data_IF_031625396615
#
_entry.id   IF_031625396615
#
_cell.length_a   1.000
_cell.length_b   1.000
_cell.length_c   1.000
_cell.angle_alpha   90.00
_cell.angle_beta   90.00
_cell.angle_gamma   90.00
#
_symmetry.space_group_name_H-M   'P 1'
#
loop_
_entity.id
_entity.type
_entity.pdbx_description
1 polymer ?
#
# COMPACT_ATOMS: atom_id res chain seq x y z
N UNK A 1 -41.31 11.75 6.93
CA UNK A 1 -40.34 10.92 6.38
C UNK A 1 -41.44 9.63 5.92
N UNK A 2 -41.75 9.24 4.85
CA UNK A 2 -42.14 7.79 4.14
C UNK A 2 -41.20 6.85 4.45
N UNK A 3 -41.73 5.72 5.41
CA UNK A 3 -41.42 4.38 5.32
C UNK A 3 -41.17 4.17 3.76
N UNK A 4 -40.23 3.32 3.26
CA UNK A 4 -39.81 2.96 2.14
C UNK A 4 -40.47 1.42 1.95
N UNK A 5 -41.62 1.56 1.42
CA UNK A 5 -42.09 0.10 1.82
C UNK A 5 -41.05 -1.25 1.09
N UNK A 6 -40.96 -2.08 1.66
CA UNK A 6 -40.27 -3.48 1.37
C UNK A 6 -41.28 -4.00 -0.18
N UNK A 7 -40.79 -3.81 -1.14
CA UNK A 7 -41.56 -4.23 -2.00
C UNK A 7 -40.53 -5.55 -2.83
N UNK A 8 -39.69 -6.13 -1.57
CA UNK A 8 -39.30 -7.82 -2.40
C UNK A 8 -40.50 -8.08 -2.28
N UNK A 9 -41.57 -8.46 -1.78
CA UNK A 9 -42.37 -9.91 -1.61
C UNK A 9 -42.88 -9.47 -3.16
N UNK A 10 -43.39 -8.08 -3.61
CA UNK A 10 -44.65 -7.53 -4.88
C UNK A 10 -43.31 -8.15 -6.07
N UNK A 11 -42.23 -7.97 -5.93
CA UNK A 11 -41.26 -8.51 -6.98
C UNK A 11 -41.15 -9.76 -7.02
N UNK A 12 -41.01 -11.00 -6.11
CA UNK A 12 -41.07 -11.86 -5.95
C UNK A 12 -42.25 -12.43 -6.56
N UNK A 13 -43.41 -11.91 -5.89
CA UNK A 13 -44.97 -12.35 -6.87
C UNK A 13 -45.25 -12.35 -8.19
N UNK A 14 -44.59 -11.08 -8.85
CA UNK A 14 -44.70 -10.69 -9.97
C UNK A 14 -44.06 -11.67 -11.05
N UNK A 15 -42.39 -12.16 -10.67
CA UNK A 15 -41.60 -12.94 -11.30
C UNK A 15 -42.07 -14.36 -11.50
N UNK A 16 -42.79 -14.30 -10.22
CA UNK A 16 -43.87 -16.01 -10.24
C UNK A 16 -44.86 -16.05 -10.98
N UNK A 17 -45.59 -15.11 -11.03
CA UNK A 17 -46.64 -14.89 -12.28
C UNK A 17 -46.28 -14.78 -13.64
N UNK A 18 -44.90 -14.36 -13.91
CA UNK A 18 -44.75 -13.62 -14.90
C UNK A 18 -44.02 -14.97 -15.46
N UNK A 19 -43.50 -16.14 -14.84
CA UNK A 19 -42.48 -17.64 -14.76
C UNK A 19 -43.60 -18.34 -15.43
N UNK A 20 -45.30 -18.08 -14.54
CA UNK A 20 -46.28 -19.45 -14.94
C UNK A 20 -46.57 -19.02 -16.51
N UNK A 21 -46.79 -17.90 -16.36
CA UNK A 21 -47.18 -17.20 -17.94
C UNK A 21 -46.78 -17.45 -19.38
N UNK A 22 -44.89 -17.85 -18.45
CA UNK A 22 -43.89 -18.18 -19.81
C UNK A 22 -43.95 -19.86 -19.78
N UNK A 23 -44.81 -20.66 -19.31
CA UNK A 23 -45.00 -21.98 -18.80
C UNK A 23 -43.90 -22.79 -18.63
N UNK A 24 -43.48 -21.94 -17.50
CA UNK A 24 -42.18 -22.79 -16.73
C UNK A 24 -42.89 -24.19 -15.70
N UNK A 25 -42.05 -25.09 -15.99
CA UNK A 25 -42.51 -26.11 -15.32
C UNK A 25 -42.23 -26.13 -13.54
N UNK A 26 -42.54 -26.54 -12.95
CA UNK A 26 -43.01 -26.40 -11.42
C UNK A 26 -41.22 -26.71 -10.96
N UNK A 27 -40.25 -27.64 -11.36
CA UNK A 27 -38.83 -27.55 -10.80
C UNK A 27 -38.01 -26.36 -11.13
N UNK A 28 -38.66 -25.43 -12.74
CA UNK A 28 -37.97 -24.77 -12.93
C UNK A 28 -38.19 -23.22 -12.23
N UNK A 29 -39.58 -23.33 -11.46
CA UNK A 29 -39.68 -22.27 -10.92
C UNK A 29 -39.39 -22.29 -9.27
N UNK A 30 -39.60 -23.31 -8.61
CA UNK A 30 -38.76 -24.03 -7.54
C UNK A 30 -37.83 -23.11 -7.68
N UNK A 31 -36.16 -23.81 -8.87
CA UNK A 31 -35.12 -23.32 -8.93
C UNK A 31 -34.68 -21.69 -8.95
N UNK A 32 -36.26 -20.87 -9.87
CA UNK A 32 -36.17 -19.87 -9.50
C UNK A 32 -36.54 -18.65 -8.08
N UNK A 33 -37.16 -19.16 -7.57
CA UNK A 33 -37.77 -18.83 -6.06
C UNK A 33 -36.36 -19.25 -5.50
N UNK A 34 -35.70 -20.54 -4.77
CA UNK A 34 -34.81 -20.51 -4.43
C UNK A 34 -33.46 -19.63 -4.49
N UNK A 35 -33.26 -18.94 -5.44
CA UNK A 35 -32.47 -17.73 -5.83
C UNK A 35 -32.42 -16.98 -5.35
N UNK A 36 -34.02 -16.42 -4.66
CA UNK A 36 -34.20 -15.43 -3.88
C UNK A 36 -33.92 -15.32 -2.17
N UNK A 37 -34.01 -16.91 -1.58
CA UNK A 37 -33.63 -17.33 -0.65
C UNK A 37 -31.97 -17.37 -0.41
N UNK A 38 -31.33 -17.91 -1.27
CA UNK A 38 -30.12 -18.14 -0.84
C UNK A 38 -29.23 -17.50 -2.40
N UNK A 39 -28.31 -16.71 -1.86
CA UNK A 39 -27.39 -15.98 -3.29
C UNK A 39 -26.03 -17.16 -3.28
N UNK A 40 -26.45 -17.17 -5.07
CA UNK A 40 -25.83 -17.94 -5.18
C UNK A 40 -24.15 -17.20 -5.00
N UNK A 41 -22.66 -18.03 -4.27
CA UNK A 41 -22.04 -17.64 -4.13
C UNK A 41 -21.34 -16.80 -5.04
N UNK A 42 -20.81 -15.60 -5.06
CA UNK A 42 -20.10 -14.67 -5.70
C UNK A 42 -19.11 -15.35 -6.94
N UNK A 43 -18.78 -16.07 -7.57
CA UNK A 43 -17.89 -16.27 -8.19
C UNK A 43 -16.37 -14.51 -8.68
N UNK A 44 -15.46 -15.35 -7.12
CA UNK A 44 -14.59 -14.29 -7.22
C UNK A 44 -13.71 -14.42 -9.29
N UNK A 45 -13.72 -12.93 -9.12
CA UNK A 45 -12.96 -13.30 -10.87
C UNK A 45 -11.65 -13.37 -9.94
N UNK A 46 -10.39 -14.16 -11.01
CA UNK A 46 -9.19 -14.52 -11.09
C UNK A 46 -8.36 -13.50 -10.77
N UNK A 47 -8.72 -12.22 -10.88
CA UNK A 47 -7.95 -10.91 -9.86
C UNK A 47 -8.40 -10.71 -8.59
N UNK A 48 -9.38 -10.85 -8.63
CA UNK A 48 -9.89 -10.89 -6.98
C UNK A 48 -9.47 -12.01 -6.01
N UNK A 49 -9.15 -13.38 -6.68
CA UNK A 49 -8.46 -13.96 -5.88
C UNK A 49 -7.08 -13.97 -5.75
N UNK A 50 -6.44 -13.45 -6.57
CA UNK A 50 -4.91 -12.77 -6.70
C UNK A 50 -4.91 -12.01 -5.42
N UNK A 51 -5.76 -10.69 -5.77
CA UNK A 51 -5.29 -10.03 -5.10
C UNK A 51 -5.87 -10.38 -3.40
N UNK A 52 -6.89 -11.04 -3.35
CA UNK A 52 -6.85 -11.97 -1.76
C UNK A 52 -5.61 -12.20 -0.82
N UNK A 53 -5.09 -13.07 -1.97
CA UNK A 53 -4.07 -13.89 -1.47
C UNK A 53 -2.33 -13.31 -1.56
N UNK A 54 -2.74 -11.82 -2.26
CA UNK A 54 -1.47 -10.85 -1.92
C UNK A 54 -1.67 -10.24 -0.61
N UNK A 55 -3.15 -10.22 -0.38
CA UNK A 55 -3.46 -9.36 0.69
C UNK A 55 -3.00 -10.57 2.54
N UNK A 56 -3.65 -11.67 2.00
CA UNK A 56 -2.53 -12.59 2.91
C UNK A 56 -1.65 -12.85 2.92
N UNK A 57 -0.71 -13.12 2.20
CA UNK A 57 0.64 -12.89 2.57
C UNK A 57 1.18 -11.40 3.16
N UNK A 58 0.78 -10.43 2.95
CA UNK A 58 0.95 -9.16 3.43
C UNK A 58 0.75 -9.27 5.25
N UNK A 59 -0.66 -10.33 5.64
CA UNK A 59 -0.67 -10.25 6.88
C UNK A 59 -0.22 -11.18 7.41
N UNK A 60 0.54 -12.22 6.73
CA UNK A 60 1.55 -13.31 7.47
C UNK A 60 3.21 -12.88 8.01
N UNK A 61 3.19 -11.58 6.56
CA UNK A 61 4.63 -10.46 6.99
C UNK A 61 4.51 -9.82 8.35
N UNK A 62 3.28 -9.15 8.39
CA UNK A 62 2.85 -8.39 9.28
C UNK A 62 3.07 -9.72 11.02
N UNK A 63 2.88 -10.42 10.82
CA UNK A 63 2.58 -11.46 11.95
C UNK A 63 3.75 -11.93 12.52
N UNK A 64 4.67 -12.35 10.94
CA UNK A 64 5.89 -12.10 11.21
C UNK A 64 6.75 -11.66 11.92
N UNK A 65 6.68 -10.21 11.55
CA UNK A 65 7.11 -9.34 12.22
C UNK A 65 7.03 -8.97 13.47
N UNK A 66 5.43 -8.86 14.21
CA UNK A 66 5.01 -8.41 15.30
C UNK A 66 5.67 -9.84 16.26
N UNK A 67 6.10 -11.14 16.02
CA UNK A 67 6.58 -12.28 16.40
C UNK A 67 7.64 -11.93 16.66
N UNK A 68 8.99 -11.75 15.69
CA UNK A 68 9.78 -11.42 15.93
C UNK A 68 10.39 -10.07 16.20
N UNK A 69 9.25 -8.86 16.45
CA UNK A 69 9.69 -7.47 17.50
C UNK A 69 10.88 -7.91 18.50
N UNK A 70 10.39 -8.73 19.52
CA UNK A 70 11.39 -8.35 20.65
C UNK A 70 12.51 -8.99 20.26
N UNK A 71 12.48 -10.30 19.57
CA UNK A 71 13.97 -10.65 19.17
C UNK A 71 14.97 -10.04 18.45
N UNK A 72 14.02 -8.79 17.63
CA UNK A 72 15.13 -8.51 16.58
C UNK A 72 15.23 -7.43 17.33
N UNK A 73 14.99 -6.54 18.27
CA UNK A 73 15.17 -5.11 19.05
C UNK A 73 15.98 -5.43 20.26
N UNK A 74 15.98 -6.38 21.24
CA UNK A 74 16.54 -6.99 22.03
C UNK A 74 17.86 -7.42 22.05
N UNK A 75 19.05 -6.89 22.46
CA UNK A 75 20.32 -6.56 22.15
C UNK A 75 21.16 -8.44 22.63
N UNK A 76 20.40 -8.49 24.09
CA UNK A 76 21.00 -9.99 24.86
C UNK A 76 19.82 -11.12 24.51
N UNK A 77 19.26 -11.73 23.18
CA UNK A 77 18.28 -12.25 23.26
C UNK A 77 18.37 -13.03 21.97
N UNK A 78 18.76 -12.56 20.92
CA UNK A 78 19.31 -13.13 19.75
C UNK A 78 21.19 -12.64 19.11
N UNK A 79 21.72 -13.63 18.44
CA UNK A 79 22.42 -13.41 17.70
C UNK A 79 22.39 -12.27 16.75
N UNK A 80 23.57 -11.97 16.23
CA UNK A 80 23.45 -10.61 15.26
C UNK A 80 23.15 -11.68 13.70
N UNK A 81 23.46 -12.92 13.49
CA UNK A 81 23.33 -13.57 12.77
C UNK A 81 21.53 -14.04 12.69
N UNK A 82 21.04 -14.19 13.52
CA UNK A 82 19.68 -14.56 13.82
C UNK A 82 19.01 -13.34 13.43
N UNK A 83 19.39 -12.00 13.80
CA UNK A 83 18.56 -10.47 13.12
C UNK A 83 18.72 -10.56 11.80
N UNK A 84 20.40 -10.99 11.24
CA UNK A 84 20.39 -10.86 9.87
C UNK A 84 19.12 -11.98 8.64
N UNK A 85 19.17 -12.89 9.54
CA UNK A 85 18.24 -14.12 9.07
C UNK A 85 17.06 -13.00 8.71
N UNK A 86 15.97 -12.91 10.13
CA UNK A 86 14.73 -12.03 9.98
C UNK A 86 14.73 -10.86 9.19
N UNK A 87 15.61 -10.16 8.76
CA UNK A 87 15.98 -9.15 7.51
C UNK A 87 15.95 -9.63 6.50
N UNK A 88 16.50 -10.88 6.14
CA UNK A 88 16.79 -11.42 5.18
C UNK A 88 15.30 -12.01 4.56
N UNK A 89 14.34 -12.58 5.90
CA UNK A 89 13.33 -13.13 5.37
C UNK A 89 12.18 -12.15 5.09
N UNK A 90 12.38 -11.27 5.91
CA UNK A 90 11.02 -9.58 5.69
C UNK A 90 11.90 -9.28 4.42
N UNK A 91 12.91 -8.96 3.73
CA UNK A 91 13.09 -8.75 3.01
C UNK A 91 12.61 -9.26 1.37
N UNK A 92 12.82 -10.75 1.64
CA UNK A 92 12.23 -11.34 0.43
C UNK A 92 10.72 -11.80 0.51
N UNK A 93 9.89 -11.38 1.87
CA UNK A 93 8.44 -11.50 1.92
C UNK A 93 8.32 -10.03 1.09
N UNK A 94 8.83 -9.54 1.14
CA UNK A 94 8.16 -7.66 0.55
C UNK A 94 8.79 -7.91 -0.78
N UNK A 95 9.87 -8.30 -1.87
CA UNK A 95 9.30 -8.45 -2.85
C UNK A 95 8.52 -9.60 -3.85
N UNK A 96 8.38 -10.35 -2.82
CA UNK A 96 7.40 -11.39 -3.13
C UNK A 96 6.27 -10.71 -3.46
N UNK A 97 6.22 -10.02 -2.08
CA UNK A 97 4.28 -9.12 -2.02
C UNK A 97 4.58 -7.88 -3.66
N UNK A 98 5.79 -7.61 -3.73
CA UNK A 98 5.35 -6.49 -4.17
C UNK A 98 5.39 -7.07 -6.15
N UNK A 99 6.05 -8.00 -6.54
CA UNK A 99 5.97 -8.96 -7.83
C UNK A 99 4.49 -9.41 -7.91
N UNK A 100 3.91 -9.98 -6.80
CA UNK A 100 2.55 -9.47 -7.14
C UNK A 100 1.25 -8.54 -6.97
N UNK A 101 1.79 -7.34 -6.79
CA UNK A 101 1.10 -6.34 -6.64
C UNK A 101 1.35 -6.05 -8.28
N UNK A 102 2.45 -5.94 -8.81
CA UNK A 102 3.26 -5.65 -10.23
C UNK A 102 2.40 -6.67 -11.11
N UNK A 103 2.26 -7.66 -11.43
CA UNK A 103 1.28 -8.81 -11.77
C UNK A 103 0.25 -8.36 -11.62
N UNK A 104 -0.55 -8.07 -10.63
CA UNK A 104 -2.10 -7.28 -10.76
C UNK A 104 -2.27 -6.08 -11.56
N UNK A 105 -1.30 -5.41 -11.30
CA UNK A 105 -1.22 -4.06 -12.05
C UNK A 105 -1.01 -4.12 -13.79
N UNK A 106 -0.29 -4.95 -13.75
CA UNK A 106 0.12 -5.66 -15.60
C UNK A 106 -1.82 -5.99 -16.37
N UNK A 107 -1.97 -6.60 -15.22
CA UNK A 107 -3.45 -7.43 -15.63
C UNK A 107 -4.55 -6.55 -15.71
N UNK A 108 -4.56 -5.10 -15.09
CA UNK A 108 -4.90 -3.94 -15.33
C UNK A 108 -4.78 -3.27 -16.72
N UNK A 109 -3.66 -2.82 -17.30
CA UNK A 109 -2.75 -2.70 -18.05
C UNK A 109 -3.08 -3.41 -19.61
N UNK A 110 -3.28 -4.21 -19.19
CA UNK A 110 -3.79 -5.82 -20.31
C UNK A 110 -5.32 -5.19 -20.63
N UNK A 111 -5.97 -5.29 -19.46
CA UNK A 111 -7.51 -4.91 -19.73
C UNK A 111 -7.85 -3.54 -20.20
N UNK A 112 -7.33 -2.44 -20.12
CA UNK A 112 -7.35 -1.71 -20.63
C UNK A 112 -6.71 -1.61 -22.60
N UNK A 113 -6.09 -1.91 -22.70
CA UNK A 113 -5.50 -1.94 -24.16
C UNK A 113 -6.18 -3.12 -24.88
N UNK A 114 -6.90 -3.77 -24.19
CA UNK A 114 -7.85 -4.94 -25.17
C UNK A 114 -9.39 -4.15 -25.01
N UNK A 115 -9.84 -3.30 -24.37
CA UNK A 115 -10.52 -2.61 -23.78
C UNK A 115 -10.57 -1.70 -25.35
N UNK A 116 -9.80 -1.13 -26.20
CA UNK A 116 -9.81 -0.29 -26.71
C UNK A 116 -10.03 -1.35 -27.93
N UNK A 117 -11.50 -1.47 -28.37
CA UNK A 117 -11.83 -1.89 -29.66
C UNK A 117 -11.00 -1.51 -31.10
N UNK A 118 -11.40 -2.61 -32.36
CA UNK A 118 -10.10 -2.49 -33.45
C UNK A 118 -10.69 -0.96 -34.26
N UNK A 119 -11.66 -0.15 -33.96
CA UNK A 119 -12.13 0.80 -34.59
C UNK A 119 -11.68 2.78 -33.57
N UNK A 120 -11.01 2.46 -32.55
CA UNK A 120 -10.69 3.37 -31.86
C UNK A 120 -11.86 4.00 -30.96
N UNK A 121 -13.21 3.63 -30.99
CA UNK A 121 -14.14 3.92 -30.63
C UNK A 121 -14.22 3.03 -28.91
N UNK A 122 -13.80 3.58 -27.97
CA UNK A 122 -14.30 3.29 -26.62
C UNK A 122 -16.13 2.39 -26.19
N UNK A 123 -16.12 1.34 -26.91
CA UNK A 123 -17.54 0.69 -26.70
C UNK A 123 -18.08 0.13 -25.64
N UNK A 124 -17.41 0.26 -24.36
CA UNK A 124 -17.59 -0.76 -23.55
C UNK A 124 -17.04 0.42 -21.91
N UNK A 125 -17.88 1.68 -21.52
CA UNK A 125 -17.96 2.65 -20.58
C UNK A 125 -18.23 1.68 -19.00
N UNK A 126 -19.02 0.30 -19.68
CA UNK A 126 -19.13 -0.49 -18.49
C UNK A 126 -17.98 -1.06 -17.81
N UNK A 127 -16.98 -0.73 -18.67
CA UNK A 127 -15.67 -1.29 -17.97
C UNK A 127 -14.93 -0.05 -17.13
N UNK A 128 -15.43 1.04 -16.96
CA UNK A 128 -14.85 1.77 -16.35
C UNK A 128 -14.46 2.05 -14.86
N UNK A 129 -15.59 1.43 -14.61
CA UNK A 129 -16.00 1.19 -12.90
C UNK A 129 -14.96 0.37 -12.63
N UNK A 130 -14.80 -0.77 -13.10
CA UNK A 130 -14.17 -2.44 -13.04
C UNK A 130 -13.21 -1.89 -12.94
N UNK A 131 -12.49 -1.36 -13.68
CA UNK A 131 -11.31 -0.99 -14.09
C UNK A 131 -11.05 0.00 -13.42
N UNK A 132 -11.76 1.32 -12.76
CA UNK A 132 -11.56 1.74 -11.52
C UNK A 132 -11.08 0.85 -9.89
N UNK A 133 -12.61 -0.05 -9.90
CA UNK A 133 -12.13 -0.63 -8.97
C UNK A 133 -11.11 -1.35 -8.20
N UNK A 134 -10.15 -2.10 -9.72
CA UNK A 134 -9.23 -2.75 -9.78
C UNK A 134 -8.23 -2.02 -9.18
N UNK A 135 -8.10 -1.01 -9.64
CA UNK A 135 -6.47 -0.10 -9.66
C UNK A 135 -6.74 0.27 -8.25
N UNK A 136 -8.03 0.76 -7.39
CA UNK A 136 -8.42 1.04 -6.13
C UNK A 136 -8.06 -0.50 -5.32
N UNK A 137 -8.17 -1.25 -5.59
CA UNK A 137 -7.95 -2.35 -4.86
C UNK A 137 -5.94 -3.00 -4.89
N UNK A 138 -5.38 -2.40 -6.27
CA UNK A 138 -3.80 -2.82 -5.87
C UNK A 138 -3.18 -1.21 -5.46
N UNK A 139 -4.10 -0.12 -5.33
CA UNK A 139 -3.72 1.46 -4.48
C UNK A 139 -3.35 0.40 -2.87
N UNK A 140 -4.71 -0.11 -2.88
CA UNK A 140 -5.18 -0.51 -1.02
C UNK A 140 -3.79 -1.30 -0.74
N UNK A 141 -3.53 -2.10 -1.28
CA UNK A 141 -2.27 -3.15 -1.18
C UNK A 141 -1.02 -2.89 -1.24
N UNK A 142 -0.87 -1.73 -2.18
CA UNK A 142 0.43 -1.17 -1.83
C UNK A 142 0.92 -0.20 -0.72
N UNK A 143 -0.62 0.45 -0.44
CA UNK A 143 -0.34 0.94 0.79
C UNK A 143 -0.23 0.30 2.13
N UNK A 144 -1.03 -1.18 1.69
CA UNK A 144 -0.56 -1.78 2.89
C UNK A 144 0.85 -2.12 3.30
N UNK A 145 1.21 -2.42 1.96
CA UNK A 145 2.46 -3.48 1.92
C UNK A 145 3.52 -1.95 2.37
N UNK A 146 3.10 -0.91 2.38
CA UNK A 146 4.04 0.29 2.35
C UNK A 146 4.49 -0.02 4.09
N UNK A 147 3.03 0.64 4.40
CA UNK A 147 2.85 0.66 5.89
C UNK A 147 3.49 -0.50 6.56
N UNK A 148 3.47 -1.91 6.28
CA UNK A 148 4.25 -2.95 6.91
C UNK A 148 5.67 -2.75 6.69
N UNK A 149 6.28 -2.66 5.95
CA UNK A 149 7.80 -2.45 5.71
C UNK A 149 8.67 -0.80 6.32
N UNK A 150 7.42 -0.08 6.09
CA UNK A 150 7.87 1.60 7.01
C UNK A 150 7.92 1.00 8.74
N UNK A 151 6.67 0.48 9.12
CA UNK A 151 7.39 -0.01 10.34
C UNK A 151 8.40 -0.90 10.42
N UNK A 152 8.77 -1.91 9.87
CA UNK A 152 9.94 -2.45 9.48
C UNK A 152 11.41 -1.62 9.89
N UNK A 153 11.36 -0.51 8.95
CA UNK A 153 12.71 0.53 8.70
C UNK A 153 12.51 1.49 10.01
N UNK A 154 11.25 1.65 10.62
CA UNK A 154 11.44 2.16 12.09
C UNK A 154 12.12 1.18 12.95
N UNK A 155 11.94 -0.23 13.41
CA UNK A 155 12.60 -0.90 13.70
C UNK A 155 14.25 -0.92 13.83
N UNK A 156 14.35 -0.96 12.44
CA UNK A 156 15.50 -1.33 11.88
C UNK A 156 16.37 -0.03 12.20
N UNK A 157 15.88 1.29 12.02
CA UNK A 157 16.73 2.38 12.28
C UNK A 157 16.85 2.43 14.00
N UNK A 158 16.07 2.10 14.55
CA UNK A 158 16.41 1.77 16.30
C UNK A 158 17.66 0.96 16.54
N UNK A 159 17.39 -0.03 15.85
CA UNK A 159 19.25 -1.10 16.02
C UNK A 159 20.09 -0.22 15.81
N UNK A 160 19.99 0.90 14.48
CA UNK A 160 21.25 0.91 13.83
C UNK A 160 22.01 1.98 14.87
N UNK A 161 21.04 3.04 15.30
CA UNK A 161 21.03 4.32 16.21
C UNK A 161 21.70 3.24 17.72
N UNK A 162 21.18 2.29 18.11
CA UNK A 162 21.50 1.91 19.07
C UNK A 162 23.04 1.08 18.45
N UNK A 163 23.62 0.99 17.48
CA UNK A 163 24.66 0.11 17.10
C UNK A 163 25.84 1.15 17.25
N UNK A 164 25.37 2.09 16.47
CA UNK A 164 26.07 3.42 16.47
C UNK A 164 26.50 3.99 17.96
N UNK A 165 25.40 4.42 18.95
CA UNK A 165 25.44 4.65 20.00
C UNK A 165 26.44 3.71 20.94
N UNK A 166 26.06 3.38 20.68
CA UNK A 166 27.90 1.52 21.39
C UNK A 166 28.78 1.64 20.73
N UNK A 167 29.00 1.65 19.14
CA UNK A 167 30.51 2.19 18.92
C UNK A 167 30.91 3.43 18.90
N UNK A 168 30.28 4.31 19.18
CA UNK A 168 30.76 5.66 19.34
C UNK A 168 31.65 5.44 21.05
N UNK A 169 32.76 5.59 21.29
CA UNK A 169 33.10 5.63 22.57
C UNK A 169 32.80 6.95 23.60
N UNK A 170 32.04 6.26 24.48
CA UNK A 170 31.66 7.33 25.56
C UNK A 170 32.77 7.99 26.40
N UNK A 171 33.60 9.04 25.54
CA UNK A 171 34.44 9.62 25.67
C UNK A 171 34.77 9.75 27.48
N UNK A 172 34.96 9.47 28.44
CA UNK A 172 35.01 9.77 29.79
C UNK A 172 36.69 10.15 29.80
N UNK A 173 36.03 11.53 29.69
CA UNK A 173 36.99 11.96 30.30
C UNK A 173 37.51 12.01 31.87
N UNK A 174 38.64 11.26 32.00
CA UNK A 174 39.11 11.22 33.05
C UNK A 174 39.45 12.68 33.76
N UNK A 175 39.15 13.28 34.45
CA UNK A 175 39.65 14.77 35.44
C UNK A 175 40.60 13.81 36.18
N UNK A 176 41.43 14.25 35.68
CA UNK A 176 42.46 14.12 36.97
C UNK A 176 42.24 15.10 38.01
N UNK A 177 42.34 14.84 39.51
CA UNK A 177 41.96 15.36 40.49
C UNK A 177 43.42 15.95 40.63
N UNK A 178 43.81 17.38 40.51
CA UNK A 178 44.86 17.85 40.44
C UNK A 178 44.70 18.18 41.98
N UNK A 179 45.90 17.42 43.06
CA UNK A 179 45.72 17.38 44.63
C UNK A 179 46.57 18.86 44.72
N UNK A 180 46.00 19.88 44.74
CA UNK A 180 46.15 21.31 45.51
C UNK A 180 46.09 21.09 47.13
N UNK A 181 47.81 20.45 47.10
CA UNK A 181 48.60 20.55 48.54
C UNK A 181 48.96 22.32 48.70
N UNK A 182 48.61 23.11 49.23
CA UNK A 182 49.33 24.41 49.71
C UNK A 182 49.89 24.00 51.11
N UNK A 183 50.79 24.56 50.80
CA UNK A 183 51.79 25.11 51.80
C UNK A 183 53.45 25.31 51.95
N UNK A 184 54.12 26.46 51.45
CA UNK A 184 54.82 27.47 52.02
C UNK A 184 56.02 27.23 52.54
N UNK A 185 57.26 27.41 52.17
CA UNK A 185 58.69 28.03 52.54
C UNK A 185 59.77 27.35 52.77
N UNK A 186 60.88 27.47 52.34
CA UNK A 186 61.66 28.51 52.33
C UNK A 186 63.35 28.31 51.95
N UNK A 187 63.83 29.51 51.75
CA UNK A 187 65.47 29.88 51.93
C UNK A 187 66.28 29.13 50.90
N UNK A 188 67.12 30.12 50.00
CA UNK A 188 68.11 30.78 49.41
C UNK A 188 69.22 29.26 49.14
N UNK A 189 69.99 29.32 47.80
CA UNK A 189 71.21 30.61 47.83
C UNK A 189 71.72 29.87 46.22
N UNK A 190 72.64 30.53 45.53
CA UNK A 190 73.35 30.43 44.35
C UNK A 190 74.79 30.23 44.59
N UNK A 191 74.46 29.05 43.76
CA UNK A 191 75.98 28.62 43.03
C UNK A 191 76.39 28.03 41.60
N UNK A 192 77.43 28.65 41.55
CA UNK A 192 77.44 28.41 39.79
C UNK A 192 78.31 27.00 39.60
N UNK A 193 78.76 25.77 38.96
CA UNK A 193 79.29 25.07 38.69
C UNK A 193 78.70 23.74 37.74
N UNK A 194 79.31 23.75 36.63
CA UNK A 194 78.70 22.85 35.68
C UNK A 194 80.47 21.54 35.91
N UNK A 195 80.52 20.26 35.69
CA UNK A 195 79.69 19.42 34.68
C UNK A 195 79.38 18.57 35.30
N UNK A 196 78.62 17.40 34.67
CA UNK A 196 79.11 15.72 34.75
C UNK A 196 77.97 14.85 34.73
N UNK A 197 77.86 14.03 34.27
CA UNK A 197 77.29 12.16 34.15
C UNK A 197 76.00 11.95 34.74
N UNK A 198 75.34 11.37 33.79
CA UNK A 198 74.51 10.55 32.99
C UNK A 198 73.26 9.98 34.55
N UNK A 199 71.88 9.80 34.30
CA UNK A 199 71.31 9.08 34.48
C UNK A 199 69.73 9.28 33.08
N UNK A 200 70.23 8.58 32.40
CA UNK A 200 69.36 7.94 31.27
C UNK A 200 68.47 6.65 31.75
N UNK A 201 67.20 7.22 32.36
CA UNK A 201 66.40 6.33 32.47
C UNK A 201 64.54 6.95 32.30
N UNK A 202 63.41 6.43 31.58
CA UNK A 202 63.87 5.79 30.34
C UNK A 202 62.58 6.38 29.51
N UNK A 203 62.77 7.73 28.88
CA UNK A 203 61.91 8.43 27.81
C UNK A 203 61.49 7.46 27.19
N UNK A 204 62.36 6.37 26.40
CA UNK A 204 61.59 5.66 25.08
C UNK A 204 60.72 4.65 25.62
N UNK A 205 60.62 4.44 26.77
CA UNK A 205 59.11 3.60 27.16
C UNK A 205 58.04 4.02 27.05
N UNK A 206 57.45 5.41 28.03
CA UNK A 206 56.44 6.56 27.54
C UNK A 206 56.23 6.99 26.12
N UNK A 207 57.17 7.11 25.38
CA UNK A 207 56.89 7.17 24.26
C UNK A 207 56.53 5.88 23.09
N UNK A 208 56.69 5.31 23.73
CA UNK A 208 56.49 3.56 23.10
C UNK A 208 55.24 3.55 23.55
N UNK A 209 54.98 3.50 24.59
CA UNK A 209 53.46 3.52 25.30
C UNK A 209 52.33 4.31 24.31
N UNK A 210 52.76 5.53 24.60
CA UNK A 210 51.87 6.37 23.57
C UNK A 210 51.49 6.24 22.01
N UNK A 211 52.46 5.55 21.53
CA UNK A 211 52.39 4.70 20.01
C UNK A 211 51.93 4.18 19.84
N UNK A 212 51.92 2.96 20.90
CA UNK A 212 50.95 1.50 21.24
C UNK A 212 49.75 2.27 21.36
N UNK A 213 49.33 3.07 22.28
CA UNK A 213 48.26 3.89 22.45
C UNK A 213 47.63 4.33 20.96
N UNK A 214 48.51 5.05 20.43
CA UNK A 214 47.78 5.81 19.20
C UNK A 214 47.68 4.85 18.36
N UNK A 215 48.20 3.59 17.95
CA UNK A 215 47.60 2.38 16.85
C UNK A 215 46.78 1.79 17.78
N UNK A 216 46.50 1.94 18.80
CA UNK A 216 45.20 0.95 19.61
C UNK A 216 44.01 2.01 18.91
N UNK A 217 43.65 3.19 19.13
CA UNK A 217 43.03 4.03 18.78
C UNK A 217 43.26 4.01 17.15
N UNK A 218 43.44 4.00 16.24
CA UNK A 218 43.65 3.74 15.47
C UNK A 218 43.07 2.45 14.86
N UNK A 219 43.61 1.34 15.35
CA UNK A 219 42.70 -0.07 15.28
C UNK A 219 41.40 0.00 15.58
N UNK A 220 41.08 0.66 16.68
CA UNK A 220 39.51 0.74 16.88
C UNK A 220 38.76 1.79 16.12
N UNK A 221 39.31 2.77 15.60
CA UNK A 221 38.95 4.00 14.84
C UNK A 221 38.40 3.00 13.54
N UNK A 222 39.51 2.47 13.03
CA UNK A 222 39.07 1.83 11.49
C UNK A 222 37.93 0.84 11.52
N UNK A 223 37.90 -0.20 12.91
CA UNK A 223 37.03 -1.16 13.02
C UNK A 223 35.55 -0.20 12.98
N UNK A 224 35.25 1.03 13.30
CA UNK A 224 34.17 1.30 13.99
C UNK A 224 34.17 1.68 12.78
N UNK A 225 34.80 2.11 11.84
CA UNK A 225 34.78 2.96 10.49
C UNK A 225 34.06 1.52 9.45
N UNK A 226 34.81 0.49 9.37
CA UNK A 226 34.34 -1.03 8.85
C UNK A 226 33.05 -1.00 8.92
N UNK A 227 32.76 -1.30 10.29
CA UNK A 227 31.13 -1.45 11.35
C UNK A 227 30.20 -0.56 10.47
N UNK A 228 30.74 1.05 10.56
CA UNK A 228 29.73 2.10 10.15
C UNK A 228 29.31 1.60 8.72
N UNK A 229 30.71 1.73 7.65
CA UNK A 229 30.25 1.22 6.37
C UNK A 229 29.96 0.39 5.62
N UNK A 230 29.67 -0.54 6.57
CA UNK A 230 28.69 -2.26 6.37
C UNK A 230 27.05 -1.97 6.76
N UNK A 231 27.35 -1.07 8.24
CA UNK A 231 25.64 -0.53 8.50
C UNK A 231 25.25 0.49 7.73
N UNK A 232 25.51 1.56 7.08
CA UNK A 232 25.21 2.16 6.03
C UNK A 232 24.85 1.57 4.73
N UNK A 233 25.56 0.76 4.05
CA UNK A 233 25.12 0.15 2.98
C UNK A 233 24.10 -1.32 3.40
N UNK A 234 23.68 -1.70 4.48
CA UNK A 234 22.46 -2.45 4.82
C UNK A 234 21.38 -1.84 4.41
N UNK A 235 21.62 -0.32 5.81
CA UNK A 235 20.71 0.45 5.72
C UNK A 235 19.52 1.03 4.16
N UNK A 236 20.61 1.23 3.16
CA UNK A 236 20.82 2.14 1.92
C UNK A 236 19.48 1.12 1.10
N UNK A 237 19.89 -0.24 0.97
CA UNK A 237 18.99 -0.99 0.07
C UNK A 237 17.56 -1.25 0.24
N UNK A 238 17.44 -1.34 1.70
CA UNK A 238 16.22 -1.42 1.86
C UNK A 238 15.53 0.14 2.15
N UNK A 239 15.81 1.00 2.40
CA UNK A 239 15.24 2.31 2.04
C UNK A 239 15.39 2.94 0.60
N UNK A 240 16.33 2.72 -0.30
CA UNK A 240 15.70 2.70 -1.51
C UNK A 240 14.01 1.67 -1.73
N UNK A 241 14.33 0.45 -1.32
CA UNK A 241 13.07 -0.18 -1.49
C UNK A 241 11.43 0.52 -1.16
N UNK A 242 11.96 0.77 0.07
CA UNK A 242 10.62 1.45 0.48
C UNK A 242 10.17 3.60 0.45
N UNK A 243 11.69 3.91 -0.59
CA UNK A 243 11.27 4.70 -1.31
C UNK A 243 10.52 4.78 -2.49
N UNK A 244 10.82 3.77 -3.22
CA UNK A 244 10.44 3.48 -4.57
C UNK A 244 8.94 2.86 -4.52
N UNK A 245 8.67 2.27 -3.54
CA UNK A 245 6.99 2.04 -2.66
C UNK A 245 6.33 3.14 -2.53
N UNK A 246 6.88 4.23 -1.85
CA UNK A 246 6.01 5.46 -1.21
C UNK A 246 5.68 6.33 -3.16
N UNK A 247 6.93 6.25 -3.80
CA UNK A 247 6.55 6.46 -4.89
C UNK A 247 5.59 6.00 -5.72
N UNK A 248 5.71 4.68 -6.06
CA UNK A 248 4.54 4.08 -6.58
C UNK A 248 3.37 4.07 -5.87
N UNK A 249 2.79 4.20 -4.49
CA UNK A 249 1.58 4.52 -3.81
C UNK A 249 1.51 5.28 -4.41
N UNK A 250 2.02 6.90 -4.05
CA UNK A 250 1.83 8.09 -4.80
C UNK A 250 1.14 8.22 -6.08
N UNK A 251 2.17 7.51 -7.10
CA UNK A 251 1.68 7.84 -8.53
C UNK A 251 0.42 7.12 -9.27
N UNK A 252 -0.44 6.27 -8.02
CA UNK A 252 -0.76 5.08 -8.13
C UNK A 252 -2.25 6.09 -7.66
N UNK A 253 -2.45 6.91 -6.79
CA UNK A 253 -3.32 7.63 -6.30
C UNK A 253 -3.60 8.57 -7.19
N UNK A 254 -2.69 9.34 -7.55
CA UNK A 254 -3.00 10.07 -8.60
C UNK A 254 -3.85 9.66 -9.48
N UNK A 255 -3.40 8.54 -10.27
CA UNK A 255 -4.49 7.49 -11.47
C UNK A 255 -5.31 7.24 -11.03
N UNK A 256 -5.85 6.93 -9.97
CA UNK A 256 -7.01 6.25 -9.32
C UNK A 256 -7.94 7.62 -9.45
N UNK A 257 -7.57 8.48 -9.15
CA UNK A 257 -8.20 10.49 -9.46
C UNK A 257 -8.95 10.38 -10.48
N UNK A 258 -8.39 10.29 -11.22
CA UNK A 258 -8.51 10.55 -12.91
C UNK A 258 -9.63 9.53 -13.33
N UNK A 259 -9.10 8.20 -13.41
CA UNK A 259 -10.33 7.02 -13.42
C UNK A 259 -11.44 7.12 -12.81
N UNK A 260 -11.44 7.40 -11.36
CA UNK A 260 -12.67 7.75 -10.57
C UNK A 260 -13.59 9.18 -11.73
N UNK A 261 -13.13 10.29 -11.87
CA UNK A 261 -13.66 11.24 -12.58
C UNK A 261 -14.45 10.69 -13.71
N UNK A 262 -13.64 10.17 -14.44
CA UNK A 262 -14.20 9.02 -15.73
C UNK A 262 -15.05 8.00 -15.07
N UNK A 263 -15.21 7.28 -14.47
CA UNK A 263 -16.12 5.94 -13.62
C UNK A 263 -17.59 7.25 -13.63
N UNK A 264 -17.21 8.41 -12.74
CA UNK A 264 -18.59 8.85 -12.47
C UNK A 264 -19.19 9.61 -13.73
N UNK A 265 -18.65 10.40 -14.42
CA UNK A 265 -19.09 10.75 -15.77
C UNK A 265 -19.75 9.43 -16.57
N UNK A 266 -19.28 8.34 -16.74
CA UNK A 266 -19.41 7.26 -17.58
C UNK A 266 -20.86 6.69 -17.02
N UNK A 267 -20.86 6.76 -15.42
CA UNK A 267 -22.18 6.57 -15.03
C UNK A 267 -23.33 7.98 -14.87
N UNK A 268 -22.86 8.64 -14.67
CA UNK A 268 -23.70 9.96 -15.21
C UNK A 268 -24.16 9.84 -16.42
N UNK A 269 -23.57 9.40 -17.30
CA UNK A 269 -24.25 9.63 -19.12
C UNK A 269 -24.76 8.48 -19.01
N UNK A 270 -24.69 7.43 -18.94
CA UNK A 270 -25.86 6.26 -18.27
C UNK A 270 -27.25 6.17 -17.41
N UNK A 271 -26.80 7.27 -16.36
CA UNK A 271 -28.44 7.81 -15.84
C UNK A 271 -28.73 8.62 -17.07
N UNK A 272 -27.97 8.94 -17.76
CA UNK A 272 -29.00 10.79 -18.38
C UNK A 272 -29.45 9.83 -19.95
N UNK A 273 -28.82 9.02 -20.38
CA UNK A 273 -29.16 7.84 -21.50
C UNK A 273 -30.46 7.21 -20.92
N UNK A 274 -30.65 6.37 -19.77
CA UNK A 274 -31.73 5.52 -18.81
C UNK A 274 -32.85 6.84 -19.50
N UNK A 275 -32.57 7.93 -18.82
CA UNK A 275 -33.86 8.93 -18.44
C UNK A 275 -34.22 9.57 -20.01
N UNK A 276 -33.42 9.46 -21.13
CA UNK A 276 -34.17 9.97 -22.36
C UNK A 276 -34.79 8.54 -23.39
N UNK A 277 -34.16 7.08 -22.78
CA UNK A 277 -34.81 6.00 -23.66
C UNK A 277 -36.16 6.23 -22.94
N UNK A 278 -36.29 6.49 -21.21
CA UNK A 278 -37.28 6.10 -20.78
C UNK A 278 -38.57 7.46 -21.17
N UNK A 279 -38.17 8.42 -21.54
CA UNK A 279 -38.97 9.57 -22.21
C UNK A 279 -39.13 9.49 -24.00
N UNK A 280 -38.08 8.91 -24.48
CA UNK A 280 -38.53 8.04 -25.84
C UNK A 280 -39.94 7.25 -26.30
N UNK A 281 -39.91 6.52 -24.85
CA UNK A 281 -40.76 5.35 -24.87
C UNK A 281 -41.73 5.92 -24.44
N UNK A 282 -42.09 6.67 -23.30
CA UNK A 282 -42.92 7.19 -23.15
C UNK A 282 -43.97 8.49 -24.40
N UNK A 283 -42.91 9.08 -24.74
CA UNK A 283 -43.32 9.78 -26.07
C UNK A 283 -43.56 8.74 -26.90
N UNK A 284 -43.56 7.22 -27.37
CA UNK A 284 -44.02 6.57 -28.22
C UNK A 284 -45.64 5.98 -28.21
N UNK A 285 -45.60 6.10 -26.94
CA UNK A 285 -46.67 5.22 -26.70
C UNK A 285 -47.75 6.26 -26.37
N UNK A 286 -47.38 7.92 -26.63
CA UNK A 286 -48.41 8.93 -26.33
C UNK A 286 -48.44 9.38 -28.32
N UNK A 287 -47.59 9.23 -29.19
CA UNK A 287 -47.63 9.56 -30.74
C UNK A 287 -48.59 8.11 -31.18
N UNK A 288 -48.70 7.20 -30.65
CA UNK A 288 -49.65 5.84 -31.23
C UNK A 288 -51.21 6.05 -30.63
N UNK A 289 -51.59 6.74 -29.60
CA UNK A 289 -52.78 7.51 -29.09
C UNK A 289 -53.09 8.08 -29.71
N UNK A 290 -52.23 8.95 -29.98
CA UNK A 290 -52.79 10.35 -30.82
C UNK A 290 -53.13 10.11 -32.31
N UNK A 291 -52.08 8.76 -32.78
CA UNK A 291 -52.67 8.58 -34.30
C UNK A 291 -53.98 7.98 -34.50
N UNK A 292 -54.13 7.50 -32.87
CA UNK A 292 -55.52 6.54 -33.04
C UNK A 292 -56.99 7.53 -33.33
N UNK A 293 -56.63 8.45 -32.45
CA UNK A 293 -57.53 9.41 -31.91
C UNK A 293 -57.27 10.51 -33.63
N UNK A 294 -56.73 10.95 -34.09
CA UNK A 294 -56.82 11.65 -35.41
C UNK A 294 -57.50 10.64 -36.46
N UNK A 295 -57.48 9.59 -36.64
CA UNK A 295 -57.76 8.26 -37.41
C UNK A 295 -59.10 8.13 -37.28
N UNK A 296 -59.78 8.08 -35.82
CA UNK A 296 -61.23 8.16 -35.28
C UNK A 296 -61.80 9.36 -35.76
N UNK A 297 -61.71 10.34 -35.70
CA UNK A 297 -62.07 11.70 -36.05
C UNK A 297 -62.24 11.46 -37.14
N UNK A 298 -61.08 11.74 -38.35
CA UNK A 298 -60.94 11.36 -39.52
C UNK A 298 -62.19 10.23 -40.29
N UNK A 299 -62.65 9.62 -39.81
CA UNK A 299 -63.43 8.41 -40.25
C UNK A 299 -64.66 9.01 -39.76
N UNK A 300 -65.18 9.80 -38.78
CA UNK A 300 -66.53 10.11 -38.39
C UNK A 300 -66.36 11.40 -38.98
N UNK A 301 -65.83 12.63 -39.70
CA UNK A 301 -66.03 13.00 -40.49
C UNK A 301 -66.30 13.19 -42.01
N UNK A 302 -65.02 11.98 -42.74
CA UNK A 302 -66.23 11.64 -43.90
C UNK A 302 -67.15 10.71 -43.65
N UNK A 303 -67.89 9.97 -42.55
CA UNK A 303 -68.86 9.52 -42.69
C UNK A 303 -70.32 10.40 -42.49
N UNK A 304 -70.10 11.85 -41.83
CA UNK A 304 -71.14 12.78 -41.37
C UNK A 304 -71.27 13.52 -42.71
N UNK A 305 -70.14 13.81 -43.63
CA UNK A 305 -70.25 14.25 -45.00
C UNK A 305 -70.63 13.62 -46.21
N UNK A 306 -70.48 12.42 -45.91
CA UNK A 306 -71.54 11.14 -47.02
C UNK A 306 -72.89 10.96 -46.69
N UNK A 307 -73.17 10.72 -44.75
CA UNK A 307 -74.35 11.18 -44.50
C UNK A 307 -75.39 12.55 -45.05
N UNK A 308 -74.71 13.99 -45.26
CA UNK A 308 -74.87 15.04 -45.44
C UNK A 308 -75.13 15.45 -47.12
N UNK A 309 -74.25 14.62 -47.94
CA UNK A 309 -74.64 14.69 -48.85
C UNK A 309 -75.86 13.95 -49.96
#
# INVERSE_FOLDING_TARGET
MSKVRDRIEDFKDAVRHSAISMGYNESKLAAIMAKFIIHAPRQRSPFTRAALKTLESIGTLEQFMLKHRKDYVDLHRTTEQERDSIEHEVSTFIKACQEQIDVLKNSINDDEANSKGWLGIRTDYSNADIIAHKHGVVLILSERLHSVTSRFDQLRAVRFQDSINKATPRRKLKRIKTTESADISNSNNLELREPNEFQPEPLTVQQELLDDETRALQVELTGLLDAVQETETKMVEMSALNHLMSTHVLQQAHQIEQLYDQAVEATTNVELGNKEISKAIQRNSSSRTFLLLFLFVLTFSILFLDWYS
#
